data_IF_377176853984
#
_entry.id   IF_377176853984
#
_cell.length_a   1.000
_cell.length_b   1.000
_cell.length_c   1.000
_cell.angle_alpha   90.00
_cell.angle_beta   90.00
_cell.angle_gamma   90.00
#
_symmetry.space_group_name_H-M   'P 1'
#
loop_
_entity.id
_entity.type
_entity.pdbx_description
1 polymer ?
#
# COMPACT_ATOMS: atom_id res chain seq x y z
N UNK A 1 -4.72 24.25 6.85
CA UNK A 1 -5.03 22.91 7.79
C UNK A 1 -4.76 21.60 6.53
N UNK A 2 -3.87 22.08 5.90
CA UNK A 2 -3.36 20.51 5.09
C UNK A 2 -2.01 20.50 4.49
N UNK A 3 -1.13 21.03 5.89
CA UNK A 3 0.23 20.38 5.01
C UNK A 3 0.59 18.96 5.93
N UNK A 4 -0.20 18.41 6.81
CA UNK A 4 -0.04 17.20 7.75
C UNK A 4 -0.23 16.14 7.31
N UNK A 5 -0.77 15.95 5.92
CA UNK A 5 -1.47 14.85 5.43
C UNK A 5 -0.45 14.53 3.83
N UNK A 6 0.43 15.71 3.68
CA UNK A 6 1.25 15.57 2.23
C UNK A 6 2.08 14.12 2.78
N UNK A 7 2.74 14.27 4.02
CA UNK A 7 3.89 13.09 4.01
C UNK A 7 3.27 11.54 3.90
N UNK A 8 2.13 11.24 4.43
CA UNK A 8 1.02 9.96 4.06
C UNK A 8 0.66 9.87 2.75
N UNK A 9 0.28 11.02 2.19
CA UNK A 9 -0.05 10.98 0.63
C UNK A 9 1.51 10.31 -0.24
N UNK A 10 2.16 11.42 0.30
CA UNK A 10 3.72 10.82 -0.29
C UNK A 10 4.16 9.16 -0.58
N UNK A 11 3.83 8.88 1.40
CA UNK A 11 4.36 7.18 1.18
C UNK A 11 3.28 6.49 0.64
N UNK A 12 2.14 6.77 0.53
CA UNK A 12 1.07 5.99 -0.68
C UNK A 12 1.64 5.73 -1.75
N UNK A 13 1.85 6.79 -2.57
CA UNK A 13 2.22 6.96 -3.88
C UNK A 13 3.89 6.09 -4.21
N UNK A 14 4.41 6.60 -3.24
CA UNK A 14 6.31 5.49 -3.08
C UNK A 14 5.69 4.21 -3.39
N UNK A 15 4.66 3.50 -2.46
CA UNK A 15 4.21 2.22 -2.26
C UNK A 15 3.63 1.72 -3.51
N UNK A 16 2.86 2.76 -3.95
CA UNK A 16 1.98 2.07 -5.52
C UNK A 16 3.02 2.11 -6.85
N UNK A 17 3.76 2.89 -6.69
CA UNK A 17 4.89 3.09 -7.83
C UNK A 17 5.67 2.17 -7.52
N UNK A 18 6.29 1.48 -6.72
CA UNK A 18 7.20 0.31 -6.25
C UNK A 18 6.60 -1.11 -6.66
N UNK A 19 4.96 -1.06 -6.63
CA UNK A 19 4.19 -2.58 -6.60
C UNK A 19 4.02 -2.55 -8.23
N UNK A 20 3.65 -1.21 -8.80
CA UNK A 20 3.29 -1.09 -10.15
C UNK A 20 4.68 -1.18 -11.17
N UNK A 21 5.94 -0.65 -10.90
CA UNK A 21 6.96 -0.52 -11.30
C UNK A 21 7.37 -2.40 -11.34
N UNK A 22 7.33 -2.85 -10.12
CA UNK A 22 7.65 -4.57 -10.14
C UNK A 22 7.05 -5.05 -10.81
N UNK A 23 5.48 -5.24 -11.15
CA UNK A 23 4.85 -5.38 -11.62
C UNK A 23 4.75 -5.26 -13.37
N UNK A 24 5.67 -4.15 -13.99
CA UNK A 24 5.42 -4.16 -15.44
C UNK A 24 7.26 -4.41 -15.48
N UNK A 25 7.76 -4.61 -14.60
CA UNK A 25 9.57 -5.09 -14.98
C UNK A 25 8.86 -6.40 -15.06
N UNK A 26 8.35 -7.60 -14.79
CA UNK A 26 7.81 -9.10 -14.57
C UNK A 26 7.04 -9.25 -16.14
N UNK A 27 6.57 -8.16 -16.69
CA UNK A 27 6.06 -8.15 -17.88
C UNK A 27 4.73 -9.52 -18.00
N UNK A 28 4.46 -9.74 -17.13
CA UNK A 28 3.43 -11.15 -16.51
C UNK A 28 1.75 -10.80 -16.61
N UNK A 29 1.99 -9.32 -16.18
CA UNK A 29 0.70 -8.59 -15.97
C UNK A 29 -0.34 -7.87 -17.16
N UNK A 30 -0.98 -7.66 -17.25
CA UNK A 30 -1.98 -7.29 -18.59
C UNK A 30 -2.73 -6.10 -17.42
N UNK A 31 -3.58 -6.38 -16.58
CA UNK A 31 -3.71 -5.46 -16.15
C UNK A 31 -3.63 -4.63 -14.46
N UNK A 32 -3.49 -3.28 -14.12
CA UNK A 32 -3.18 -3.19 -12.99
C UNK A 32 -4.59 -2.44 -12.35
N UNK A 33 -5.12 -2.97 -11.35
CA UNK A 33 -5.73 -1.76 -11.02
C UNK A 33 -5.80 -1.20 -9.39
N UNK A 34 -6.21 -0.01 -9.63
CA UNK A 34 -5.74 1.05 -8.37
C UNK A 34 -7.06 1.14 -7.89
N UNK A 35 -6.82 0.89 -6.27
CA UNK A 35 -8.51 1.77 -5.96
C UNK A 35 -7.99 2.14 -4.46
N UNK A 36 -8.49 2.88 -4.25
CA UNK A 36 -8.35 4.25 -3.17
C UNK A 36 -9.71 4.34 -2.52
N UNK A 37 -9.59 4.04 -1.32
CA UNK A 37 -10.85 4.39 0.07
C UNK A 37 -10.47 5.26 0.73
N UNK A 38 -11.09 6.27 1.04
CA UNK A 38 -10.63 7.37 1.64
C UNK A 38 -11.51 7.12 3.44
N UNK A 39 -11.08 7.33 4.54
CA UNK A 39 -11.94 7.40 5.58
C UNK A 39 -11.60 8.30 6.97
N UNK A 40 -12.50 8.83 7.48
CA UNK A 40 -12.31 9.19 8.68
C UNK A 40 -10.66 9.30 9.18
N UNK A 41 -10.21 8.37 9.41
CA UNK A 41 -8.92 7.61 10.18
C UNK A 41 -8.02 7.38 9.58
N UNK A 42 -7.82 7.40 7.91
CA UNK A 42 -6.87 6.73 6.83
C UNK A 42 -7.58 7.22 5.39
N UNK A 43 -6.56 6.42 4.76
CA UNK A 43 -6.78 5.99 3.37
C UNK A 43 -6.11 4.71 3.32
N UNK A 44 -7.09 3.13 2.53
CA UNK A 44 -7.19 2.00 2.11
C UNK A 44 -6.71 2.39 0.54
N UNK A 45 -5.35 1.48 0.31
CA UNK A 45 -5.20 1.78 -1.06
C UNK A 45 -5.47 -0.17 -1.53
N UNK A 46 -5.98 -0.59 -2.16
CA UNK A 46 -5.84 -1.51 -3.24
C UNK A 46 -5.26 -1.79 -4.46
N UNK A 47 -3.97 -2.45 -4.38
CA UNK A 47 -3.47 -2.67 -5.97
C UNK A 47 -3.65 -4.49 -6.14
N UNK A 48 -4.41 -4.36 -7.34
CA UNK A 48 -4.54 -5.34 -8.09
C UNK A 48 -4.31 -6.25 -9.19
N UNK A 49 -3.35 -6.43 -9.27
CA UNK A 49 -2.75 -7.38 -10.83
C UNK A 49 -3.93 -8.99 -10.64
N UNK A 50 -3.33 -9.00 -12.50
CA UNK A 50 -4.04 -10.18 -12.98
C UNK A 50 -3.30 -11.39 -13.52
N UNK A 51 -2.13 -11.39 -12.44
CA UNK A 51 -0.55 -12.37 -12.74
C UNK A 51 -1.10 -13.52 -12.01
N UNK A 52 -0.28 -14.63 -13.12
CA UNK A 52 -0.47 -15.87 -12.29
C UNK A 52 0.34 -16.12 -11.33
N UNK A 53 0.11 -16.77 -10.08
CA UNK A 53 0.90 -17.14 -9.01
C UNK A 53 2.65 -17.41 -9.00
N UNK A 54 3.18 -16.60 -8.44
CA UNK A 54 4.40 -17.46 -8.30
C UNK A 54 5.70 -16.53 -8.49
N UNK A 55 5.59 -15.20 -8.55
CA UNK A 55 6.05 -13.87 -8.82
C UNK A 55 5.75 -12.95 -7.46
N UNK A 56 7.06 -12.98 -6.86
CA UNK A 56 6.50 -12.14 -5.44
C UNK A 56 6.94 -10.95 -5.82
N UNK A 57 5.75 -9.42 -5.92
CA UNK A 57 6.08 -8.35 -5.79
C UNK A 57 6.53 -7.81 -4.89
N UNK A 58 6.35 -8.27 -3.56
CA UNK A 58 6.42 -8.32 -2.18
C UNK A 58 7.93 -7.77 -1.74
N UNK A 59 8.95 -6.64 -1.82
CA UNK A 59 9.96 -5.79 -0.71
C UNK A 59 9.41 -6.31 0.76
N UNK A 60 9.97 -6.39 1.69
CA UNK A 60 9.85 -6.53 2.55
C UNK A 60 9.79 -4.73 3.10
N UNK A 61 10.73 -4.16 2.33
CA UNK A 61 10.41 -2.90 2.23
C UNK A 61 9.46 -1.61 2.11
N UNK A 62 7.97 -2.45 1.52
CA UNK A 62 6.73 -1.78 1.59
C UNK A 62 5.99 -2.11 3.09
N UNK A 63 6.34 -2.86 3.32
CA UNK A 63 5.93 -3.26 5.04
C UNK A 63 6.80 -2.41 6.07
N UNK A 64 7.61 -1.89 5.80
CA UNK A 64 8.71 -1.53 6.88
C UNK A 64 7.96 -0.22 6.50
N UNK A 65 8.01 0.88 5.61
CA UNK A 65 7.24 1.94 4.87
C UNK A 65 6.08 2.22 5.58
N UNK A 66 5.18 1.21 5.66
CA UNK A 66 3.61 1.48 5.91
C UNK A 66 3.86 1.66 7.33
N UNK A 67 4.89 0.45 8.16
CA UNK A 67 5.06 0.51 9.36
C UNK A 67 5.34 1.50 10.06
N UNK A 68 6.58 2.58 9.66
CA UNK A 68 7.33 3.84 10.05
C UNK A 68 6.51 5.06 9.75
N UNK A 69 5.82 4.67 9.05
CA UNK A 69 4.25 5.71 9.04
C UNK A 69 2.88 5.26 9.85
N UNK A 70 3.29 4.31 10.75
CA UNK A 70 1.95 4.34 11.49
C UNK A 70 0.96 3.28 11.01
N UNK A 71 1.20 2.62 9.38
CA UNK A 71 -0.28 1.91 8.92
C UNK A 71 0.54 0.69 8.95
N UNK A 72 0.05 -0.25 7.35
CA UNK A 72 -0.04 -1.78 7.44
C UNK A 72 0.30 -1.79 5.82
N UNK A 73 1.08 -2.91 5.40
CA UNK A 73 0.91 -3.05 4.27
C UNK A 73 0.74 -4.69 3.87
N UNK A 74 -0.13 -5.11 3.52
CA UNK A 74 -0.35 -6.64 3.23
C UNK A 74 -0.19 -7.18 1.63
N UNK A 75 0.46 -8.70 1.16
CA UNK A 75 -0.18 -8.63 0.18
C UNK A 75 -0.41 -10.25 0.03
N UNK A 76 -1.41 -10.17 -0.59
CA UNK A 76 -2.14 -11.70 -0.62
C UNK A 76 -1.72 -11.96 -2.28
N UNK A 77 -1.75 -13.31 -2.38
CA UNK A 77 -1.57 -13.79 -3.80
C UNK A 77 -2.64 -15.41 -4.23
N UNK A 78 -3.00 -14.85 -4.88
CA UNK A 78 -4.52 -15.71 -5.30
C UNK A 78 -4.45 -16.81 -6.72
N UNK A 79 -5.47 -17.27 -7.19
CA UNK A 79 -5.15 -17.85 -8.33
C UNK A 79 -5.96 -16.81 -9.33
N UNK A 80 -6.64 -15.43 -9.45
CA UNK A 80 -6.68 -14.49 -10.06
C UNK A 80 -5.57 -13.32 -10.30
N UNK A 81 -4.84 -13.60 -9.28
CA UNK A 81 -3.19 -12.04 -9.72
C UNK A 81 -3.11 -11.85 -7.88
N UNK A 82 -2.45 -10.77 -7.79
CA UNK A 82 -1.85 -10.43 -6.34
C UNK A 82 -3.13 -9.31 -6.26
N UNK A 83 -2.90 -9.17 -4.70
CA UNK A 83 -3.60 -8.04 -3.75
C UNK A 83 -2.54 -7.33 -3.15
N UNK A 84 -2.19 -6.06 -2.88
CA UNK A 84 -1.33 -5.01 -2.69
C UNK A 84 -2.48 -5.05 -1.57
N UNK A 85 -2.41 -4.53 -0.21
CA UNK A 85 -3.05 -4.01 0.35
C UNK A 85 -2.82 -2.70 1.46
N UNK A 86 -2.72 -1.30 1.05
CA UNK A 86 -2.16 -0.72 2.13
C UNK A 86 -3.34 0.57 2.80
N UNK A 87 -2.82 0.50 4.37
CA UNK A 87 -3.80 1.12 4.60
C UNK A 87 -2.61 2.29 5.69
N UNK A 88 -3.18 3.43 5.56
CA UNK A 88 -1.99 4.75 6.16
C UNK A 88 -3.12 5.76 7.07
N UNK A 89 -2.70 6.05 8.20
CA UNK A 89 -3.43 6.91 8.90
C UNK A 89 -3.27 8.25 8.07
N UNK A 90 -4.41 9.16 8.43
CA UNK A 90 -3.90 10.38 7.95
C UNK A 90 -3.18 11.59 8.24
N UNK A 91 -2.88 10.90 9.57
CA UNK A 91 -1.50 11.73 10.40
C UNK A 91 -0.48 10.41 10.45
N UNK A 92 0.77 10.38 9.99
CA UNK A 92 1.89 10.07 11.28
C UNK A 92 1.65 10.04 12.65
N UNK A 93 1.70 8.93 13.02
CA UNK A 93 1.94 8.97 14.90
C UNK A 93 2.90 9.84 15.26
N UNK A 94 2.74 10.33 15.90
CA UNK A 94 3.64 10.74 16.75
C UNK A 94 4.71 9.96 17.83
N UNK A 95 6.47 9.77 17.38
CA UNK A 95 7.41 8.67 18.09
C UNK A 95 6.46 8.35 19.67
N UNK A 96 6.31 7.14 19.52
CA UNK A 96 5.53 6.53 20.82
C UNK A 96 4.16 5.94 21.16
N UNK A 97 3.28 6.51 19.92
CA UNK A 97 2.18 6.52 19.82
C UNK A 97 1.80 5.12 18.87
N UNK A 98 0.65 3.95 19.87
CA UNK A 98 0.32 3.23 19.07
C UNK A 98 -0.53 3.46 17.94
N UNK A 99 -0.50 3.44 16.57
CA UNK A 99 -1.33 3.69 15.58
C UNK A 99 -2.82 3.33 15.94
N UNK A 100 -3.84 4.10 15.62
CA UNK A 100 -5.48 3.54 16.04
C UNK A 100 -5.56 2.06 14.67
N UNK A 101 -6.54 1.14 15.10
CA UNK A 101 -7.07 0.16 14.35
C UNK A 101 -8.10 0.40 13.80
N UNK A 102 -7.90 -0.12 12.64
CA UNK A 102 -9.14 0.13 11.55
C UNK A 102 -10.43 -0.52 12.66
N UNK A 103 -11.53 -0.03 12.40
CA UNK A 103 -13.10 -0.69 12.46
C UNK A 103 -13.23 -1.74 11.14
#
# INVERSE_FOLDING_TARGET
MAEHDAPQRSTAVRIVQEVVTSAIETGTVTTIRVELAESAQGFEVRILDDRASGSSVASPTMSDRAALAGGRCRMHEGPDGATVELWLPLRAPLAGQTPPRPS
#
